data_IF_911852244974
#
_entry.id   IF_911852244974
#
_cell.length_a   1.000
_cell.length_b   1.000
_cell.length_c   1.000
_cell.angle_alpha   90.00
_cell.angle_beta   90.00
_cell.angle_gamma   90.00
#
_symmetry.space_group_name_H-M   'P 1'
#
loop_
_entity.id
_entity.type
_entity.pdbx_description
1 polymer ?
#
# COMPACT_ATOMS: atom_id res chain seq x y z
N UNK A 1 23.85 11.52 17.94
CA UNK A 1 23.33 10.96 16.70
C UNK A 1 21.87 11.47 17.14
N UNK A 2 21.27 12.01 15.76
CA UNK A 2 19.88 12.15 16.36
C UNK A 2 19.31 10.56 15.23
N UNK A 3 18.40 9.77 16.20
CA UNK A 3 17.64 8.32 15.80
C UNK A 3 17.08 9.02 14.42
N UNK A 4 17.51 9.02 13.15
CA UNK A 4 16.35 9.54 11.73
C UNK A 4 14.87 8.90 12.44
N UNK A 5 13.79 9.29 12.70
CA UNK A 5 12.55 9.14 12.90
C UNK A 5 11.85 8.27 11.35
N UNK A 6 12.11 7.11 12.09
CA UNK A 6 11.26 6.22 10.84
C UNK A 6 10.07 6.86 10.23
N UNK A 7 9.55 6.80 8.99
CA UNK A 7 8.24 7.22 8.41
C UNK A 7 6.99 6.73 9.04
N UNK A 8 6.14 7.09 9.65
CA UNK A 8 4.89 6.87 9.68
C UNK A 8 3.94 6.31 8.89
N UNK A 9 3.22 5.64 9.09
CA UNK A 9 2.34 4.87 7.84
C UNK A 9 0.98 4.89 9.10
N UNK A 10 -0.07 5.04 7.93
CA UNK A 10 -1.57 5.83 8.24
C UNK A 10 -2.34 4.85 7.54
N UNK A 11 -3.26 4.37 7.78
CA UNK A 11 -4.83 3.68 7.12
C UNK A 11 -6.13 4.34 7.53
N UNK A 12 -6.82 5.06 6.51
CA UNK A 12 -7.95 5.28 6.75
C UNK A 12 -9.01 4.18 6.09
N UNK A 13 -9.96 3.79 7.12
CA UNK A 13 -11.21 3.04 7.06
C UNK A 13 -12.23 3.84 5.89
N UNK A 14 -12.41 3.19 4.82
CA UNK A 14 -13.69 3.68 4.17
C UNK A 14 -14.74 3.78 4.51
N UNK A 15 -15.29 2.60 5.22
CA UNK A 15 -16.52 2.04 5.95
C UNK A 15 -16.35 1.21 6.90
N UNK A 16 -17.28 1.14 7.70
CA UNK A 16 -17.26 -0.03 9.08
C UNK A 16 -16.74 -1.31 8.75
N UNK A 17 -17.04 -1.47 7.74
CA UNK A 17 -16.59 -3.19 7.23
C UNK A 17 -15.35 -3.15 7.33
N UNK A 18 -14.70 -2.38 6.95
CA UNK A 18 -12.82 -1.84 6.44
C UNK A 18 -12.69 -1.98 7.91
N UNK A 19 -13.22 -0.77 8.57
CA UNK A 19 -12.70 -0.48 9.97
C UNK A 19 -12.12 -1.59 10.87
N UNK A 20 -13.48 -2.77 10.84
CA UNK A 20 -13.45 -4.09 11.70
C UNK A 20 -12.28 -4.62 11.01
N UNK A 21 -12.01 -5.06 9.22
CA UNK A 21 -11.18 -5.54 8.97
C UNK A 21 -9.58 -4.87 9.62
N UNK A 22 -9.50 -3.81 9.23
CA UNK A 22 -8.39 -3.28 9.68
C UNK A 22 -7.64 -3.41 11.05
N UNK A 23 -8.79 -3.46 11.80
CA UNK A 23 -8.71 -3.35 13.51
C UNK A 23 -8.36 -5.10 13.96
N UNK A 24 -8.93 -6.26 13.60
CA UNK A 24 -8.91 -7.22 13.35
C UNK A 24 -7.20 -7.76 13.09
N UNK A 25 -7.15 -6.92 11.75
CA UNK A 25 -5.62 -7.40 11.26
C UNK A 25 -4.76 -6.71 11.80
N UNK A 26 -4.55 -5.66 12.08
CA UNK A 26 -3.86 -4.92 12.97
C UNK A 26 -3.51 -5.89 14.37
N UNK A 27 -4.46 -6.31 14.94
CA UNK A 27 -4.34 -7.11 16.37
C UNK A 27 -3.76 -8.57 15.84
N UNK A 28 -3.80 -9.41 14.58
CA UNK A 28 -3.38 -10.11 14.25
C UNK A 28 -1.92 -10.70 13.69
N UNK A 29 -1.75 -9.24 13.40
CA UNK A 29 -0.23 -9.11 13.05
C UNK A 29 0.76 -8.51 15.18
N UNK A 30 0.07 -8.61 15.73
CA UNK A 30 0.55 -8.63 17.24
C UNK A 30 0.19 -6.54 17.23
N UNK A 31 -0.06 -5.84 16.65
CA UNK A 31 -0.16 -4.28 16.61
C UNK A 31 -1.40 -4.19 17.37
N UNK A 32 -1.41 -3.25 18.41
CA UNK A 32 -2.46 -2.59 19.13
C UNK A 32 -3.35 -1.20 18.23
N UNK A 33 -4.37 -1.54 17.20
CA UNK A 33 -4.48 -0.19 16.41
C UNK A 33 -5.04 0.80 17.39
N UNK A 34 -4.16 2.06 16.80
CA UNK A 34 -4.39 3.12 17.27
C UNK A 34 -4.86 4.09 16.92
N UNK A 35 -6.00 4.54 16.76
CA UNK A 35 -6.69 5.90 15.91
C UNK A 35 -5.87 7.18 16.44
N UNK A 36 -5.78 7.64 15.56
CA UNK A 36 -4.99 9.15 15.20
C UNK A 36 -5.60 10.03 14.40
N UNK A 37 -5.61 11.26 14.79
CA UNK A 37 -6.27 12.49 13.83
C UNK A 37 -4.61 13.17 12.55
N UNK A 38 -5.17 13.16 11.25
CA UNK A 38 -4.30 13.01 10.51
C UNK A 38 -4.86 14.33 9.58
N UNK A 39 -3.96 15.86 9.18
CA UNK A 39 -4.52 16.37 8.22
C UNK A 39 -3.79 16.15 6.78
N UNK A 40 -4.93 16.32 6.09
CA UNK A 40 -4.48 16.31 4.05
C UNK A 40 -5.39 16.98 3.86
N UNK A 41 -4.71 17.86 2.67
CA UNK A 41 -5.18 18.66 1.83
C UNK A 41 -6.69 19.61 2.60
N UNK A 42 -6.01 19.79 3.42
CA UNK A 42 -7.57 20.87 4.61
C UNK A 42 -8.53 20.28 5.11
N UNK A 43 -8.35 18.67 5.23
CA UNK A 43 -9.47 17.32 5.73
C UNK A 43 -8.58 17.19 6.99
N UNK A 44 -9.38 16.97 8.27
CA UNK A 44 -8.75 15.70 9.56
C UNK A 44 -9.27 14.99 9.37
N UNK A 45 -8.05 13.68 9.02
CA UNK A 45 -9.11 12.24 9.02
C UNK A 45 -8.50 11.29 9.98
N UNK A 46 -9.77 10.45 10.72
CA UNK A 46 -9.42 9.73 11.88
C UNK A 46 -8.71 8.18 10.67
N UNK A 47 -7.40 7.83 10.92
CA UNK A 47 -6.65 6.78 11.34
C UNK A 47 -5.78 6.23 11.88
N UNK A 48 -5.46 4.82 11.36
CA UNK A 48 -5.03 4.06 12.09
C UNK A 48 -3.39 4.29 12.12
N UNK A 49 -2.68 4.66 12.82
CA UNK A 49 -1.45 4.41 12.75
C UNK A 49 -1.17 2.95 12.80
N UNK A 50 0.01 2.40 11.84
CA UNK A 50 0.04 1.11 11.26
C UNK A 50 2.41 1.03 10.54
N UNK A 51 2.21 -0.11 10.31
CA UNK A 51 3.76 -0.42 9.93
C UNK A 51 3.87 -0.54 8.19
N UNK A 52 5.05 -0.72 7.97
CA UNK A 52 5.35 -1.25 5.97
C UNK A 52 4.39 -2.46 5.96
N UNK A 53 4.57 -3.21 7.00
CA UNK A 53 4.22 -4.72 7.13
C UNK A 53 2.82 -4.97 6.71
N UNK A 54 2.10 -4.22 7.67
CA UNK A 54 0.54 -4.37 7.59
C UNK A 54 0.05 -3.56 6.14
N UNK A 55 0.77 -2.38 5.91
CA UNK A 55 0.68 -2.01 4.34
C UNK A 55 0.55 -3.23 2.66
N UNK A 56 2.07 -3.88 3.36
CA UNK A 56 2.49 -4.90 2.36
C UNK A 56 1.15 -5.86 2.77
N UNK A 57 0.81 -6.51 3.58
CA UNK A 57 -0.55 -7.36 3.62
C UNK A 57 -1.85 -7.08 3.05
N UNK A 58 -2.33 -5.51 3.52
CA UNK A 58 -2.92 -5.11 2.59
C UNK A 58 -2.95 -4.80 1.07
N UNK A 59 -1.91 -4.71 0.46
CA UNK A 59 -1.56 -4.76 -0.99
C UNK A 59 -1.58 -6.00 -1.29
N UNK A 60 -1.82 -7.08 -0.60
CA UNK A 60 -1.69 -8.45 -1.32
C UNK A 60 -3.11 -9.30 -0.72
N UNK A 61 -3.51 -8.53 -0.10
CA UNK A 61 -4.71 -9.38 0.84
C UNK A 61 -6.25 -8.74 -0.23
N UNK A 62 -7.20 -9.96 -0.05
CA UNK A 62 -8.28 -9.37 -0.68
C UNK A 62 -9.11 -8.30 0.43
N UNK A 63 -8.64 -8.19 1.40
CA UNK A 63 -9.14 -6.80 1.70
C UNK A 63 -8.80 -5.78 0.91
N UNK A 64 -7.47 -5.48 -0.22
CA UNK A 64 -7.43 -4.71 -0.69
C UNK A 64 -8.59 -4.49 -2.14
N UNK A 65 -9.38 -5.40 -2.07
CA UNK A 65 -10.58 -5.26 -3.28
C UNK A 65 -12.48 -5.13 -2.63
N UNK A 66 -12.97 -4.29 -2.98
CA UNK A 66 -12.66 -2.47 -3.65
C UNK A 66 -11.92 -2.26 -2.36
N UNK A 67 -11.05 -0.90 -3.29
CA UNK A 67 -10.45 -0.24 -2.43
C UNK A 67 -10.77 0.75 -1.51
N UNK A 68 -11.44 0.36 -0.25
CA UNK A 68 -11.99 0.74 0.63
C UNK A 68 -11.30 1.28 1.24
N UNK A 69 -10.04 1.71 1.58
CA UNK A 69 -9.44 2.17 2.36
C UNK A 69 -8.13 3.42 1.82
N UNK A 70 -7.45 4.27 2.45
CA UNK A 70 -6.70 5.11 1.64
C UNK A 70 -5.39 5.00 2.70
N UNK A 71 -3.93 4.78 2.44
CA UNK A 71 -3.34 4.62 2.70
C UNK A 71 -2.15 6.13 2.65
N UNK A 72 -1.65 6.38 3.85
CA UNK A 72 -1.04 7.57 3.90
C UNK A 72 0.55 7.02 4.47
N UNK A 73 1.48 7.76 4.31
CA UNK A 73 2.56 7.80 4.92
C UNK A 73 3.10 9.63 5.55
N UNK A 74 4.14 9.60 6.68
CA UNK A 74 4.18 10.74 7.07
C UNK A 74 5.94 10.50 7.22
N UNK A 75 6.39 12.10 5.61
CA UNK A 75 8.06 12.02 6.11
C UNK A 75 8.81 12.36 7.74
N UNK A 76 9.77 12.72 7.70
CA UNK A 76 11.01 13.08 8.25
C UNK A 76 10.23 14.43 9.34
N UNK A 77 9.90 15.16 8.10
CA UNK A 77 9.25 16.64 8.48
C UNK A 77 7.68 16.88 8.38
N UNK A 78 7.09 15.79 8.74
CA UNK A 78 5.39 15.90 8.83
C UNK A 78 4.80 15.82 7.85
N UNK A 79 4.94 15.74 6.56
CA UNK A 79 4.57 16.07 5.44
C UNK A 79 3.97 14.89 5.10
N UNK A 80 2.43 15.20 5.15
CA UNK A 80 1.59 13.48 5.20
C UNK A 80 1.39 13.49 3.44
N UNK A 81 1.49 12.74 3.08
CA UNK A 81 1.22 11.86 1.23
C UNK A 81 0.63 10.43 1.63
N UNK A 82 -0.48 10.78 0.16
CA UNK A 82 -1.29 9.37 0.35
C UNK A 82 -0.55 8.50 -0.89
N UNK A 83 -0.21 7.53 0.04
CA UNK A 83 0.22 6.23 -0.76
C UNK A 83 -0.79 5.39 -1.73
N UNK A 84 -0.10 5.29 -2.76
CA UNK A 84 -1.30 4.29 -3.76
C UNK A 84 -0.89 2.97 -3.82
N UNK A 85 -1.72 1.98 -2.88
CA UNK A 85 -1.33 0.42 -3.51
C UNK A 85 -0.82 -0.01 -4.92
N UNK A 86 -1.47 0.99 -5.88
CA UNK A 86 -1.09 0.43 -6.89
C UNK A 86 0.22 0.24 -7.95
N UNK A 87 1.73 0.64 -6.95
CA UNK A 87 2.96 0.44 -7.41
C UNK A 87 3.85 -0.76 -7.89
N UNK A 88 3.41 -1.83 -7.42
CA UNK A 88 3.83 -2.81 -7.69
C UNK A 88 3.22 -3.77 -8.80
N UNK A 89 1.99 -4.38 -7.85
CA UNK A 89 0.98 -5.15 -8.73
C UNK A 89 0.63 -5.17 -10.18
N UNK A 90 0.26 -3.72 -10.13
CA UNK A 90 -0.30 -3.34 -11.40
C UNK A 90 0.59 -3.01 -12.37
N UNK A 91 1.75 -2.45 -11.90
CA UNK A 91 2.90 -2.49 -12.92
C UNK A 91 3.27 -3.64 -13.25
N UNK A 92 3.59 -4.71 -12.42
CA UNK A 92 3.91 -6.15 -12.81
C UNK A 92 2.97 -6.66 -13.77
N UNK A 93 1.70 -6.06 -14.00
CA UNK A 93 0.72 -7.14 -14.80
C UNK A 93 0.51 -6.19 -16.07
N UNK A 94 0.75 -4.86 -15.82
CA UNK A 94 1.10 -4.22 -16.95
C UNK A 94 2.24 -4.18 -17.52
N UNK A 95 3.53 -4.43 -17.20
CA UNK A 95 4.44 -4.68 -17.69
C UNK A 95 3.83 -6.21 -18.52
N UNK A 96 3.70 -6.77 -17.71
CA UNK A 96 3.90 -8.30 -18.41
C UNK A 96 2.53 -7.69 -19.82
N UNK A 97 1.95 -7.53 -19.45
CA UNK A 97 0.51 -7.10 -21.08
C UNK A 97 1.21 -6.73 -22.01
N UNK A 98 2.06 -5.56 -21.91
CA UNK A 98 2.63 -5.01 -22.44
C UNK A 98 3.53 -5.72 -23.36
N UNK A 99 4.49 -6.53 -22.52
CA UNK A 99 5.49 -7.39 -23.27
C UNK A 99 4.88 -7.94 -24.03
N UNK A 100 3.65 -9.44 -23.68
CA UNK A 100 2.69 -9.79 -24.63
C UNK A 100 2.22 -8.84 -25.66
N UNK A 101 1.90 -7.93 -25.55
CA UNK A 101 0.83 -7.03 -26.82
C UNK A 101 2.36 -6.63 -27.74
N UNK A 102 3.63 -6.05 -27.39
CA UNK A 102 4.43 -5.34 -28.08
C UNK A 102 5.76 -6.52 -28.16
N UNK A 103 6.28 -7.47 -27.67
CA UNK A 103 7.21 -7.82 -27.80
C UNK A 103 6.80 -9.25 -28.18
N UNK A 104 7.56 -9.54 -29.89
CA UNK A 104 7.59 -10.37 -30.68
C UNK A 104 8.28 -11.78 -29.76
N UNK A 105 7.90 -13.19 -30.25
CA UNK A 105 8.50 -14.15 -29.65
C UNK A 105 9.84 -13.86 -30.13
N UNK A 106 10.68 -14.42 -28.85
CA UNK A 106 12.34 -14.25 -29.57
C UNK A 106 12.34 -15.40 -30.70
N UNK A 107 13.55 -14.21 -32.08
CA UNK A 107 13.39 -15.40 -32.76
C UNK A 107 14.33 -16.55 -32.68
N UNK A 108 13.73 -17.58 -32.83
CA UNK A 108 14.50 -19.09 -32.82
C UNK A 108 15.71 -18.68 -34.21
N UNK A 109 16.68 -18.68 -33.09
CA UNK A 109 18.09 -18.84 -34.13
C UNK A 109 18.13 -20.22 -34.14
N UNK A 110 17.66 -20.44 -35.43
CA UNK A 110 18.14 -21.73 -35.74
C UNK A 110 19.60 -22.18 -35.34
N UNK A 111 19.69 -23.21 -34.82
CA UNK A 111 21.57 -23.91 -34.85
C UNK A 111 21.71 -24.67 -36.64
N UNK A 112 22.75 -23.36 -36.89
CA UNK A 112 23.31 -23.93 -38.45
C UNK A 112 23.97 -25.24 -37.84
N UNK A 113 23.87 -26.34 -37.91
CA UNK A 113 25.29 -27.52 -38.47
C UNK A 113 26.32 -26.89 -39.33
#
# INVERSE_FOLDING_TARGET
>A
MKKKQKNKWYVYPGDDEVNDAICNTLKAMGQNPKETIIKYKEENLPVYESNPDFIDYLAHSRIGLPFKFRVFWEDEFGTIRRWRLHNRVMKKRAKAHLRKKYLKPPVQKQATN
#
